data_IF_992101720383
#
_entry.id   IF_992101720383
#
_cell.length_a   1.000
_cell.length_b   1.000
_cell.length_c   1.000
_cell.angle_alpha   90.00
_cell.angle_beta   90.00
_cell.angle_gamma   90.00
#
_symmetry.space_group_name_H-M   'P 1'
#
loop_
_entity.id
_entity.type
_entity.pdbx_description
1 polymer ?
#
# COMPACT_ATOMS: atom_id res chain seq x y z
N UNK A 1 -9.53 9.17 -17.19
CA UNK A 1 -8.26 9.18 -17.92
C UNK A 1 -6.64 9.22 -17.32
N UNK A 2 -6.03 8.10 -16.79
CA UNK A 2 -4.60 8.08 -16.70
C UNK A 2 -3.95 8.72 -17.57
N UNK A 3 -2.46 9.21 -17.65
CA UNK A 3 -2.17 8.83 -19.14
C UNK A 3 -0.62 8.54 -18.79
N UNK A 4 -0.39 8.79 -17.61
CA UNK A 4 0.75 7.89 -17.57
C UNK A 4 1.04 7.26 -15.73
N UNK A 5 1.67 6.46 -15.12
CA UNK A 5 2.33 5.89 -14.21
C UNK A 5 3.13 6.13 -13.57
N UNK A 6 3.44 6.53 -12.90
CA UNK A 6 5.21 6.47 -12.40
C UNK A 6 5.68 5.84 -11.12
N UNK A 7 6.48 4.80 -11.14
CA UNK A 7 6.32 4.46 -10.00
C UNK A 7 7.62 5.09 -9.33
N UNK A 8 8.34 5.28 -7.94
CA UNK A 8 9.03 5.58 -7.12
C UNK A 8 10.32 6.79 -7.86
N UNK A 9 9.59 7.87 -8.59
CA UNK A 9 10.26 9.36 -8.63
C UNK A 9 11.64 9.60 -7.81
N UNK A 10 12.53 9.87 -8.15
CA UNK A 10 13.61 10.82 -6.77
C UNK A 10 12.43 11.79 -6.92
N UNK A 11 13.10 12.07 -5.44
CA UNK A 11 12.65 13.36 -4.87
C UNK A 11 12.39 15.21 -5.83
N UNK A 12 13.39 15.21 -6.92
CA UNK A 12 13.44 16.69 -7.37
C UNK A 12 12.31 16.22 -9.01
N UNK A 13 12.42 14.97 -9.45
CA UNK A 13 11.26 14.81 -10.21
C UNK A 13 9.73 14.74 -9.92
N UNK A 14 9.61 14.02 -8.35
CA UNK A 14 8.52 14.21 -7.88
C UNK A 14 7.83 15.75 -7.26
N UNK A 15 8.96 16.34 -6.82
CA UNK A 15 8.70 18.17 -7.13
C UNK A 15 8.38 18.69 -8.42
N UNK A 16 8.54 18.44 -9.40
CA UNK A 16 8.32 19.23 -10.79
C UNK A 16 7.14 18.54 -10.99
N UNK A 17 7.15 17.74 -10.74
CA UNK A 17 5.56 16.87 -11.37
C UNK A 17 4.62 17.57 -10.00
N UNK A 18 4.27 17.91 -9.14
CA UNK A 18 3.77 18.98 -8.32
C UNK A 18 3.86 20.00 -8.90
N UNK A 19 4.92 20.61 -9.12
CA UNK A 19 4.49 21.94 -9.44
C UNK A 19 3.56 21.95 -11.17
N UNK A 20 4.16 21.23 -11.76
CA UNK A 20 3.06 21.09 -12.96
C UNK A 20 2.02 20.97 -12.90
N UNK A 21 1.79 20.17 -12.15
CA UNK A 21 0.24 20.13 -11.94
C UNK A 21 -0.59 18.72 -13.07
N UNK A 22 -1.53 18.17 -12.55
CA UNK A 22 -2.00 16.87 -13.12
C UNK A 22 -1.46 15.63 -12.58
N UNK A 23 -0.71 15.81 -11.71
CA UNK A 23 -0.02 14.65 -10.88
C UNK A 23 -0.82 14.35 -9.45
N UNK A 24 -1.07 12.92 -9.35
CA UNK A 24 -1.74 12.78 -8.08
C UNK A 24 -0.70 11.58 -7.26
N UNK A 25 -0.79 11.82 -6.40
CA UNK A 25 0.21 11.17 -5.33
C UNK A 25 -0.67 9.39 -5.12
N UNK A 26 -0.27 8.31 -5.94
CA UNK A 26 -0.57 7.08 -5.79
C UNK A 26 -1.02 6.31 -3.85
N UNK A 27 -1.91 6.86 -3.93
CA UNK A 27 -2.42 5.80 -2.25
C UNK A 27 -2.41 4.25 -2.15
N UNK A 28 -2.31 3.50 -3.43
CA UNK A 28 -2.11 1.92 -3.30
C UNK A 28 -3.60 1.95 -2.95
N UNK A 29 -4.96 2.51 -3.12
CA UNK A 29 -5.86 1.98 -2.85
C UNK A 29 -6.68 1.64 -4.56
N UNK A 30 -7.12 0.77 -4.54
CA UNK A 30 -8.07 0.31 -6.01
C UNK A 30 -8.74 -0.34 -6.00
N UNK A 31 -9.93 -0.04 -6.67
CA UNK A 31 -11.31 -0.46 -6.50
C UNK A 31 -11.26 -0.95 -8.38
N UNK A 32 -12.06 -2.07 -8.49
CA UNK A 32 -12.22 -3.08 -9.69
C UNK A 32 -13.08 -3.92 -9.74
N UNK A 33 -13.18 -4.20 -10.86
CA UNK A 33 -14.29 -5.89 -10.92
C UNK A 33 -13.43 -6.76 -11.20
N UNK A 34 -13.42 -7.82 -10.45
CA UNK A 34 -12.22 -8.88 -10.41
C UNK A 34 -12.50 -9.70 -12.02
N UNK A 35 -13.16 -9.31 -12.98
CA UNK A 35 -13.48 -10.03 -14.00
C UNK A 35 -12.89 -9.15 -15.02
N UNK A 36 -12.62 -8.15 -15.31
CA UNK A 36 -11.79 -6.82 -15.70
C UNK A 36 -10.33 -6.90 -15.22
N UNK A 37 -10.50 -7.03 -13.95
CA UNK A 37 -8.80 -7.25 -13.27
C UNK A 37 -7.88 -8.32 -13.94
N UNK A 38 -8.54 -9.87 -13.83
CA UNK A 38 -8.07 -11.03 -14.34
C UNK A 38 -7.86 -10.58 -15.84
N UNK A 39 -8.93 -10.15 -16.57
CA UNK A 39 -8.56 -9.64 -17.79
C UNK A 39 -7.16 -8.76 -18.65
N UNK A 40 -7.15 -8.26 -17.71
CA UNK A 40 -6.09 -7.50 -17.79
C UNK A 40 -4.92 -7.84 -17.07
N UNK A 41 -4.86 -8.67 -16.55
CA UNK A 41 -3.92 -9.42 -16.22
C UNK A 41 -3.45 -10.66 -17.23
N UNK A 42 -4.25 -11.34 -17.69
CA UNK A 42 -4.30 -12.07 -18.69
C UNK A 42 -3.53 -11.41 -20.23
N UNK A 43 -4.06 -10.25 -20.57
CA UNK A 43 -3.72 -9.25 -21.08
C UNK A 43 -2.12 -8.90 -20.90
N UNK A 44 -1.82 -8.50 -20.05
CA UNK A 44 -0.80 -7.81 -19.97
C UNK A 44 0.59 -8.86 -19.05
N UNK A 45 0.19 -9.58 -18.05
CA UNK A 45 1.16 -10.28 -17.66
C UNK A 45 0.70 -12.02 -17.36
N UNK A 46 0.71 -12.78 -19.00
CA UNK A 46 -0.28 -13.65 -19.59
C UNK A 46 0.39 -15.25 -18.72
N UNK A 47 1.96 -14.99 -17.93
CA UNK A 47 2.86 -16.22 -17.25
C UNK A 47 2.18 -15.51 -15.73
N UNK A 48 1.85 -14.64 -14.94
CA UNK A 48 1.59 -14.29 -14.30
C UNK A 48 -0.18 -15.14 -13.68
N UNK A 49 -0.44 -14.70 -14.52
CA UNK A 49 -2.04 -14.95 -14.62
C UNK A 49 -2.28 -16.43 -14.69
N UNK A 50 -1.84 -17.37 -15.56
CA UNK A 50 -1.43 -18.39 -15.49
C UNK A 50 -1.36 -19.07 -14.43
N UNK A 51 0.35 -18.42 -14.19
CA UNK A 51 0.06 -19.40 -12.52
C UNK A 51 -0.61 -18.99 -11.29
N UNK A 52 -1.22 -17.66 -11.41
CA UNK A 52 -2.32 -17.45 -10.53
C UNK A 52 -3.56 -18.72 -10.42
N UNK A 53 -3.98 -18.58 -11.85
CA UNK A 53 -5.09 -19.47 -12.28
C UNK A 53 -4.94 -20.88 -12.17
N UNK A 54 -4.07 -21.08 -12.01
CA UNK A 54 -3.17 -22.90 -12.05
C UNK A 54 -3.15 -23.02 -10.56
N UNK A 55 -3.02 -22.42 -9.87
CA UNK A 55 -2.75 -22.62 -8.21
C UNK A 55 -4.32 -23.47 -7.95
N UNK A 56 -3.86 -24.57 -7.09
CA UNK A 56 -4.64 -26.00 -6.79
C UNK A 56 -5.67 -25.72 -6.13
N UNK A 57 -5.88 -24.61 -5.50
CA UNK A 57 -7.08 -23.91 -4.22
C UNK A 57 -8.30 -23.01 -5.00
N UNK A 58 -8.37 -23.24 -6.48
CA UNK A 58 -9.18 -22.41 -6.58
C UNK A 58 -10.10 -23.47 -7.60
N UNK A 59 -9.76 -25.20 -7.21
CA UNK A 59 -10.32 -25.79 -7.97
C UNK A 59 -12.15 -26.58 -6.77
N UNK A 60 -12.02 -25.90 -5.77
CA UNK A 60 -13.39 -26.28 -4.94
C UNK A 60 -14.24 -25.09 -4.42
N UNK A 61 -13.54 -23.83 -5.65
CA UNK A 61 -14.89 -22.54 -5.08
C UNK A 61 -14.09 -22.00 -3.99
N UNK A 62 -14.88 -20.42 -3.84
CA UNK A 62 -14.50 -19.52 -2.76
C UNK A 62 -15.43 -19.70 -1.37
N UNK A 63 -15.06 -20.55 -0.83
CA UNK A 63 -15.73 -20.19 0.58
C UNK A 63 -14.96 -19.06 1.58
N UNK A 64 -15.25 -18.39 1.50
CA UNK A 64 -15.24 -17.32 2.35
C UNK A 64 -14.94 -17.35 3.97
N UNK A 65 -15.32 -19.12 4.72
CA UNK A 65 -14.55 -19.37 5.70
C UNK A 65 -13.23 -19.55 5.77
N UNK A 66 -12.69 -20.35 4.59
CA UNK A 66 -11.45 -20.69 4.63
C UNK A 66 -10.06 -19.49 4.36
N UNK A 67 -9.05 -19.46 4.94
CA UNK A 67 -7.86 -18.82 4.57
C UNK A 67 -7.55 -19.55 3.44
N UNK A 68 -7.27 -19.08 1.76
CA UNK A 68 -6.47 -19.49 1.43
C UNK A 68 -4.93 -18.81 1.45
N UNK A 69 -4.55 -20.62 1.27
CA UNK A 69 -2.57 -20.36 1.64
C UNK A 69 -1.79 -20.86 0.34
N UNK A 70 -1.40 -20.33 -0.57
CA UNK A 70 -0.42 -21.22 -2.17
C UNK A 70 0.56 -21.82 -1.23
N UNK A 71 0.65 -23.48 -1.72
CA UNK A 71 1.68 -23.55 -1.54
C UNK A 71 3.02 -23.20 -1.77
N UNK A 72 3.99 -23.06 -1.11
CA UNK A 72 5.55 -22.70 -1.33
C UNK A 72 6.19 -22.86 -3.14
N UNK A 73 5.50 -23.89 -3.28
CA UNK A 73 6.08 -24.34 -4.91
C UNK A 73 5.05 -23.51 -6.12
N UNK A 74 3.52 -23.31 -5.45
CA UNK A 74 3.01 -22.12 -6.33
C UNK A 74 3.48 -21.00 -5.99
N UNK A 75 3.90 -20.12 -5.43
CA UNK A 75 4.25 -19.29 -4.52
C UNK A 75 5.77 -18.42 -5.43
N UNK A 76 6.81 -19.87 -5.74
CA UNK A 76 7.59 -19.84 -6.53
C UNK A 76 7.60 -19.55 -7.85
N UNK A 77 6.98 -20.53 -8.47
CA UNK A 77 6.47 -20.37 -9.57
C UNK A 77 5.54 -18.50 -9.79
N UNK A 78 5.49 -18.03 -9.05
CA UNK A 78 4.97 -16.62 -9.80
C UNK A 78 5.89 -15.83 -10.14
N UNK A 79 6.08 -14.91 -10.80
CA UNK A 79 6.91 -13.48 -10.57
C UNK A 79 6.47 -13.19 -9.93
N UNK A 80 8.12 -12.18 -8.93
CA UNK A 80 7.68 -11.13 -7.66
C UNK A 80 7.78 -9.90 -8.69
N UNK A 81 6.34 -9.49 -8.93
CA UNK A 81 6.47 -8.18 -9.99
C UNK A 81 4.95 -7.46 -8.90
N UNK A 82 4.83 -6.15 -8.72
CA UNK A 82 3.76 -5.56 -8.18
C UNK A 82 2.73 -5.63 -9.30
N UNK A 83 1.48 -5.22 -8.91
CA UNK A 83 0.20 -4.85 -9.44
C UNK A 83 0.51 -3.73 -10.36
N UNK A 84 1.37 -2.85 -9.79
CA UNK A 84 1.50 -1.26 -10.25
C UNK A 84 2.32 -1.87 -11.88
N UNK A 85 3.55 -2.06 -11.89
CA UNK A 85 4.20 -2.43 -13.05
C UNK A 85 3.62 -3.77 -13.66
N UNK A 86 2.75 -4.64 -13.28
CA UNK A 86 2.29 -5.91 -13.84
C UNK A 86 0.91 -5.59 -14.79
N UNK A 87 0.55 -4.41 -14.14
CA UNK A 87 -0.48 -4.26 -15.13
C UNK A 87 -1.03 -2.63 -15.10
N UNK A 88 -0.73 -1.62 -13.41
CA UNK A 88 -1.33 -0.43 -14.19
C UNK A 88 -0.48 0.12 -15.03
N UNK A 89 0.64 0.22 -14.95
CA UNK A 89 1.66 0.94 -16.12
C UNK A 89 1.22 0.86 -17.15
N UNK A 90 0.23 -0.39 -17.62
CA UNK A 90 0.49 -0.56 -19.09
C UNK A 90 -1.39 -0.65 -19.97
N UNK A 91 -2.26 -0.54 -18.49
CA UNK A 91 -3.61 -0.62 -19.15
C UNK A 91 -3.95 0.83 -19.19
N UNK A 92 -5.05 0.69 -20.47
CA UNK A 92 -5.57 1.88 -20.54
C UNK A 92 -7.13 2.33 -19.74
N UNK A 93 -7.22 1.63 -19.06
CA UNK A 93 -8.54 1.53 -18.38
C UNK A 93 -8.13 1.98 -17.14
N UNK A 94 -7.60 2.16 -16.88
CA UNK A 94 -7.08 2.82 -14.92
C UNK A 94 -8.17 4.19 -15.34
N UNK A 95 -8.68 4.45 -14.41
CA UNK A 95 -8.86 5.81 -13.90
C UNK A 95 -8.65 6.64 -12.69
N UNK A 96 -8.33 7.81 -12.54
CA UNK A 96 -8.29 8.00 -11.50
C UNK A 96 -9.49 9.16 -10.46
N UNK A 97 -9.58 8.90 -9.14
CA UNK A 97 -10.30 9.85 -8.46
C UNK A 97 -9.67 10.65 -6.97
N UNK A 98 -9.57 11.77 -7.93
CA UNK A 98 -8.46 12.80 -6.84
C UNK A 98 -9.77 12.81 -5.21
N UNK A 99 -8.73 12.69 -4.50
CA UNK A 99 -9.14 12.94 -2.98
C UNK A 99 -8.52 13.80 -2.34
N UNK A 100 -9.13 14.08 -0.84
CA UNK A 100 -8.19 14.83 0.27
C UNK A 100 -8.84 14.58 1.50
N UNK A 101 -8.38 13.27 1.93
CA UNK A 101 -8.52 12.57 3.19
C UNK A 101 -7.93 12.03 4.20
N UNK A 102 -6.51 13.28 4.33
CA UNK A 102 -5.82 13.34 5.03
C UNK A 102 -4.97 11.53 5.03
N UNK A 103 -4.57 11.11 4.25
CA UNK A 103 -3.95 9.74 3.87
C UNK A 103 -2.38 9.61 4.12
N UNK A 104 -1.99 8.95 5.29
CA UNK A 104 -0.68 8.50 5.10
C UNK A 104 -0.70 6.95 5.06
N UNK A 105 0.09 6.27 4.89
CA UNK A 105 0.89 4.97 4.62
C UNK A 105 1.42 4.30 6.03
N UNK A 106 1.68 5.22 6.63
CA UNK A 106 2.13 4.50 7.91
C UNK A 106 3.55 3.64 8.32
N UNK A 107 3.87 3.66 6.93
CA UNK A 107 5.19 2.98 6.77
C UNK A 107 6.09 2.67 7.60
N UNK A 108 6.36 3.46 8.41
CA UNK A 108 7.68 3.34 9.43
C UNK A 108 7.05 3.94 10.46
N UNK A 109 8.11 3.93 11.57
CA UNK A 109 7.74 4.95 13.15
C UNK A 109 7.41 6.06 13.02
N UNK A 110 8.72 6.86 11.90
CA UNK A 110 8.68 8.09 11.89
C UNK A 110 7.54 8.81 11.09
N UNK A 111 6.76 8.13 10.09
CA UNK A 111 5.34 8.53 9.62
C UNK A 111 4.63 8.46 10.38
N UNK A 112 4.10 7.12 12.02
CA UNK A 112 3.69 7.07 12.20
C UNK A 112 3.66 8.07 13.59
N UNK A 113 5.04 8.75 14.13
CA UNK A 113 5.36 9.86 14.83
C UNK A 113 4.82 11.29 14.70
N UNK A 114 4.65 11.63 12.92
CA UNK A 114 4.66 12.92 12.27
C UNK A 114 2.55 12.77 12.27
N UNK A 115 2.21 11.74 13.07
CA UNK A 115 0.54 11.55 12.70
C UNK A 115 -0.45 12.01 14.25
N UNK A 116 0.69 11.76 15.08
CA UNK A 116 0.36 11.93 16.52
C UNK A 116 1.08 13.23 17.02
N UNK A 117 -0.37 13.97 18.08
CA UNK A 117 0.29 15.28 18.68
C UNK A 117 1.20 15.09 19.45
N UNK A 118 2.22 16.09 19.60
CA UNK A 118 3.50 16.12 20.42
C UNK A 118 3.25 16.79 21.72
N UNK A 119 3.92 16.38 22.65
CA UNK A 119 4.07 17.64 23.71
C UNK A 119 4.90 18.70 23.54
N UNK A 120 5.60 19.10 25.01
CA UNK A 120 6.22 20.59 24.82
C UNK A 120 7.60 20.44 24.48
N UNK A 121 8.00 19.55 24.68
CA UNK A 121 9.28 18.38 24.79
C UNK A 121 9.28 17.42 23.07
N UNK A 122 8.44 17.75 22.15
CA UNK A 122 8.35 17.27 20.72
C UNK A 122 8.45 15.63 21.14
N UNK A 123 7.73 14.47 22.10
CA UNK A 123 7.34 13.48 22.34
C UNK A 123 6.30 13.40 22.05
N UNK A 124 5.98 12.57 21.71
CA UNK A 124 4.65 11.55 21.56
C UNK A 124 4.06 10.52 22.02
N UNK A 125 3.33 10.53 22.91
CA UNK A 125 2.90 9.49 24.34
C UNK A 125 1.63 9.07 23.81
N UNK A 126 1.48 7.81 23.80
CA UNK A 126 0.13 7.12 23.33
C UNK A 126 -0.94 7.42 24.47
N UNK A 127 -0.58 7.99 26.03
CA UNK A 127 -1.35 8.10 26.96
C UNK A 127 -1.20 8.96 27.63
N UNK A 128 -2.01 9.81 28.01
CA UNK A 128 -1.74 10.79 28.67
C UNK A 128 -1.46 11.01 30.17
N UNK A 129 -1.54 9.50 30.67
CA UNK A 129 -0.75 9.28 31.82
C UNK A 129 1.16 9.09 31.52
N UNK A 130 1.56 8.66 30.60
CA UNK A 130 2.64 8.43 30.15
C UNK A 130 3.51 9.38 30.45
N UNK A 131 4.66 9.54 31.00
CA UNK A 131 6.20 10.48 31.62
C UNK A 131 6.73 10.44 31.18
N UNK A 132 7.69 11.27 30.06
CA UNK A 132 8.81 11.88 29.78
C UNK A 132 9.53 12.27 30.62
N UNK A 133 10.38 11.69 31.02
CA UNK A 133 11.21 13.04 32.26
C UNK A 133 12.53 12.81 31.42
N UNK A 134 13.01 14.02 31.31
CA UNK A 134 14.14 14.66 30.63
C UNK A 134 14.61 13.78 29.27
N UNK A 135 14.10 13.69 28.48
CA UNK A 135 13.68 13.30 27.53
C UNK A 135 12.77 14.01 26.56
N UNK A 136 13.47 14.00 24.55
CA UNK A 136 12.70 14.89 23.93
C UNK A 136 13.11 14.37 22.53
N UNK A 137 11.82 14.26 21.80
CA UNK A 137 11.91 14.10 20.65
C UNK A 137 11.72 12.38 20.37
N UNK A 138 10.90 11.64 21.81
CA UNK A 138 10.58 9.85 21.81
C UNK A 138 9.47 9.78 21.23
N UNK A 139 8.98 8.70 20.59
CA UNK A 139 7.82 7.87 20.20
C UNK A 139 7.49 6.94 21.02
N UNK A 140 7.03 7.31 22.11
CA UNK A 140 6.49 6.22 23.17
C UNK A 140 5.00 5.72 23.01
N UNK A 141 4.86 4.28 22.35
CA UNK A 141 3.16 3.65 22.46
C UNK A 141 3.39 2.07 23.01
N UNK A 142 2.26 2.50 24.24
CA UNK A 142 2.26 1.46 24.78
C UNK A 142 0.72 1.13 24.94
N UNK A 143 0.49 0.16 24.41
CA UNK A 143 -0.54 -0.69 24.31
C UNK A 143 -0.82 -1.61 25.48
N UNK A 144 0.10 -1.92 26.82
CA UNK A 144 -0.41 -2.66 27.40
C UNK A 144 -0.60 -1.89 28.86
N UNK A 145 -1.21 -2.73 30.00
CA UNK A 145 -1.42 -2.17 30.89
C UNK A 145 -0.57 -2.23 31.94
N UNK A 146 0.96 -2.56 31.52
CA UNK A 146 1.85 -1.93 32.21
C UNK A 146 2.73 -0.93 32.34
N UNK A 147 2.61 -0.09 32.69
CA UNK A 147 3.40 1.49 32.60
C UNK A 147 4.83 0.83 32.46
N UNK A 148 5.48 1.39 31.52
CA UNK A 148 6.92 2.07 31.70
C UNK A 148 7.34 2.71 32.23
#
# INVERSE_FOLDING_TARGET
MVLAFKEKPDANTAASYIEQGGYYWNAGIFCFQAGVYLQELQRLAPDLHRAVMGSSSLEGGPDINQCYTPSLSEMMAMTDISIDYAVLEHSDKVRVVPCRMGWSDLGSFDALDAEFPKDDQGNTLSHSADLALESRNNLLLNFGAQRV
#
